data_IF_807352469976
#
_entry.id   IF_807352469976
#
_cell.length_a   1.000
_cell.length_b   1.000
_cell.length_c   1.000
_cell.angle_alpha   90.00
_cell.angle_beta   90.00
_cell.angle_gamma   90.00
#
_symmetry.space_group_name_H-M   'P 1'
#
loop_
_entity.id
_entity.type
_entity.pdbx_description
1 polymer ?
#
# COMPACT_ATOMS: atom_id res chain seq x y z
N UNK A 1 45.08 -1.74 4.04
CA UNK A 1 46.29 -1.81 4.04
C UNK A 1 46.79 -2.62 2.53
N UNK A 2 47.18 -1.58 2.11
CA UNK A 2 47.94 -1.24 0.63
C UNK A 2 48.74 -2.71 0.30
N UNK A 3 48.22 -3.90 -0.15
CA UNK A 3 49.08 -4.90 -0.66
C UNK A 3 49.72 -4.51 -2.01
N UNK A 4 51.34 -4.36 -1.44
CA UNK A 4 52.04 -3.29 -2.53
C UNK A 4 52.65 -4.71 -3.24
N UNK A 5 52.16 -4.43 -4.80
CA UNK A 5 52.30 -5.34 -5.83
C UNK A 5 54.04 -6.00 -5.98
N UNK A 6 54.06 -6.66 -6.12
CA UNK A 6 55.37 -7.84 -6.05
C UNK A 6 55.88 -7.70 -7.22
N UNK A 7 55.55 -6.84 -8.29
CA UNK A 7 55.83 -6.11 -9.43
C UNK A 7 57.03 -5.04 -9.05
N UNK A 8 56.95 -4.93 -8.22
CA UNK A 8 58.16 -3.70 -7.83
C UNK A 8 58.99 -4.22 -7.17
N UNK A 9 59.31 -5.31 -6.56
CA UNK A 9 60.41 -6.09 -5.75
C UNK A 9 61.14 -6.65 -6.90
N UNK A 10 60.96 -6.46 -7.94
CA UNK A 10 61.53 -7.96 -9.15
C UNK A 10 61.92 -7.00 -10.42
N UNK A 11 62.03 -5.86 -9.99
CA UNK A 11 62.25 -4.38 -10.79
C UNK A 11 63.65 -3.68 -10.61
N UNK A 12 64.30 -4.77 -9.67
CA UNK A 12 65.44 -4.19 -9.60
C UNK A 12 66.38 -4.82 -10.40
N UNK A 13 66.86 -3.58 -11.01
CA UNK A 13 67.91 -3.38 -11.41
C UNK A 13 69.13 -4.74 -12.22
N UNK A 14 68.66 -5.85 -12.42
CA UNK A 14 69.07 -6.66 -13.01
C UNK A 14 67.99 -7.94 -13.76
N UNK A 15 68.11 -8.02 -14.65
CA UNK A 15 67.03 -8.91 -15.73
C UNK A 15 67.25 -10.39 -15.19
N UNK A 16 66.97 -10.79 -13.96
CA UNK A 16 67.24 -12.35 -12.86
C UNK A 16 66.07 -13.06 -14.26
N UNK A 17 65.10 -12.66 -14.64
CA UNK A 17 63.65 -13.91 -14.86
C UNK A 17 63.94 -13.10 -16.65
N UNK A 18 63.41 -13.92 -17.42
CA UNK A 18 62.97 -13.70 -18.84
C UNK A 18 61.46 -12.75 -18.80
N UNK A 19 61.49 -12.19 -19.60
CA UNK A 19 60.19 -11.06 -20.03
C UNK A 19 58.78 -12.46 -20.09
N UNK A 20 59.38 -13.10 -21.01
CA UNK A 20 58.03 -14.19 -21.28
C UNK A 20 57.79 -15.62 -19.51
N UNK A 21 58.76 -15.40 -18.48
CA UNK A 21 58.65 -15.91 -17.29
C UNK A 21 57.32 -15.05 -16.39
N UNK A 22 58.15 -13.86 -16.81
CA UNK A 22 57.16 -12.56 -16.15
C UNK A 22 55.55 -12.11 -16.56
N UNK A 23 55.87 -12.56 -17.80
CA UNK A 23 54.01 -12.38 -18.63
C UNK A 23 53.50 -13.72 -18.06
N UNK A 24 54.34 -14.79 -18.06
CA UNK A 24 53.25 -15.79 -17.69
C UNK A 24 53.32 -16.26 -16.16
N UNK A 25 53.43 -15.32 -15.02
CA UNK A 25 53.66 -15.27 -13.57
C UNK A 25 52.36 -14.56 -13.67
N UNK A 26 52.26 -13.05 -14.29
CA UNK A 26 51.11 -12.22 -14.42
C UNK A 26 49.91 -12.86 -14.88
N UNK A 27 49.64 -13.77 -15.82
CA UNK A 27 48.56 -14.32 -16.44
C UNK A 27 48.28 -14.63 -15.54
N UNK A 28 49.14 -16.28 -14.62
CA UNK A 28 48.53 -17.08 -13.54
C UNK A 28 48.19 -16.64 -12.56
N UNK A 29 48.81 -15.13 -11.86
CA UNK A 29 47.87 -14.37 -11.33
C UNK A 29 46.45 -13.67 -11.40
N UNK A 30 46.61 -13.15 -12.95
CA UNK A 30 45.24 -12.82 -12.99
C UNK A 30 44.11 -13.43 -13.55
N UNK A 31 44.37 -15.05 -13.49
CA UNK A 31 43.77 -15.98 -14.39
C UNK A 31 43.18 -16.62 -12.73
N UNK A 32 44.30 -16.78 -11.50
CA UNK A 32 43.68 -17.20 -10.22
C UNK A 32 43.06 -16.32 -9.63
N UNK A 33 43.42 -14.63 -10.19
CA UNK A 33 42.27 -13.66 -9.78
C UNK A 33 40.86 -13.68 -10.25
N UNK A 34 41.00 -13.61 -11.18
CA UNK A 34 39.82 -14.15 -11.96
C UNK A 34 38.59 -15.48 -11.42
N UNK A 35 39.26 -16.26 -11.10
CA UNK A 35 38.77 -17.64 -10.31
C UNK A 35 38.65 -17.32 -9.28
N UNK A 36 38.66 -16.45 -8.31
CA UNK A 36 38.58 -15.82 -7.02
C UNK A 36 37.40 -15.17 -7.15
N UNK A 37 37.50 -14.39 -7.93
CA UNK A 37 36.45 -13.17 -8.20
C UNK A 37 34.89 -13.88 -8.69
N UNK A 38 35.15 -15.06 -9.48
CA UNK A 38 33.70 -16.22 -9.82
C UNK A 38 33.58 -16.70 -8.72
N UNK A 39 34.47 -17.40 -7.95
CA UNK A 39 33.85 -18.38 -7.00
C UNK A 39 33.10 -17.22 -5.75
N UNK A 40 33.49 -16.21 -5.48
CA UNK A 40 32.83 -15.16 -4.95
C UNK A 40 32.08 -14.95 -5.01
N UNK A 41 31.50 -14.77 -6.78
CA UNK A 41 30.55 -14.49 -6.97
C UNK A 41 29.50 -15.38 -7.21
N UNK A 42 29.59 -16.57 -6.97
CA UNK A 42 28.94 -18.08 -6.77
C UNK A 42 29.00 -18.28 -5.62
N UNK A 43 29.54 -18.02 -4.32
CA UNK A 43 28.91 -18.05 -3.49
C UNK A 43 28.10 -16.41 -2.60
N UNK A 44 28.37 -15.69 -2.76
CA UNK A 44 27.35 -14.55 -2.50
C UNK A 44 26.03 -15.07 -3.49
N UNK A 45 25.60 -15.78 -4.65
CA UNK A 45 24.71 -15.65 -5.00
C UNK A 45 23.70 -17.26 -4.30
N UNK A 46 24.89 -18.06 -4.02
CA UNK A 46 24.28 -19.21 -3.37
C UNK A 46 23.38 -18.44 -1.76
N UNK A 47 24.22 -18.05 -0.98
CA UNK A 47 23.86 -17.05 0.07
C UNK A 47 22.43 -16.75 -0.05
N UNK A 48 22.51 -15.51 -1.01
CA UNK A 48 20.75 -15.18 -1.61
C UNK A 48 19.79 -15.81 -1.86
N UNK A 49 20.24 -16.72 -2.63
CA UNK A 49 19.21 -18.32 -2.79
C UNK A 49 18.71 -18.82 -1.60
N UNK A 50 19.67 -18.81 -0.30
CA UNK A 50 19.55 -19.16 0.66
C UNK A 50 18.62 -18.53 1.94
N UNK A 51 19.14 -17.39 1.73
CA UNK A 51 18.16 -15.98 2.63
C UNK A 51 16.50 -15.72 1.96
N UNK A 52 16.45 -16.45 1.02
CA UNK A 52 15.29 -16.44 0.10
C UNK A 52 14.12 -17.49 0.58
N UNK A 53 15.01 -18.93 1.13
CA UNK A 53 14.03 -19.69 1.76
C UNK A 53 12.98 -19.75 3.66
N UNK A 54 13.92 -18.27 3.71
CA UNK A 54 13.11 -17.41 4.85
C UNK A 54 12.76 -16.29 5.04
N UNK A 55 11.18 -16.23 4.47
CA UNK A 55 10.69 -15.25 4.20
C UNK A 55 9.79 -14.81 5.10
N UNK A 56 11.01 -13.32 5.57
CA UNK A 56 9.96 -12.45 7.45
C UNK A 56 9.84 -11.24 6.44
N UNK A 57 8.32 -10.54 7.85
CA UNK A 57 8.21 -9.55 7.23
C UNK A 57 8.52 -8.39 7.14
N UNK A 58 8.94 -7.38 6.66
CA UNK A 58 9.74 -6.41 6.16
C UNK A 58 8.93 -4.72 7.31
N UNK A 59 8.09 -5.56 7.91
CA UNK A 59 6.96 -4.23 8.75
C UNK A 59 6.76 -5.11 10.11
N UNK A 60 6.98 -4.17 11.32
CA UNK A 60 6.25 -4.92 12.81
C UNK A 60 4.49 -4.83 12.57
N UNK A 61 3.68 -5.28 12.72
CA UNK A 61 2.28 -4.97 13.10
C UNK A 61 1.56 -6.47 13.32
N UNK A 62 0.27 -6.18 13.18
CA UNK A 62 -0.56 -7.63 13.69
C UNK A 62 -0.88 -7.85 11.90
N UNK A 63 -0.85 -9.48 11.87
CA UNK A 63 -1.26 -10.60 11.38
C UNK A 63 -2.69 -10.28 11.02
N UNK A 64 -3.54 -9.65 9.49
CA UNK A 64 -5.03 -9.54 9.01
C UNK A 64 -5.52 -10.85 9.05
N UNK A 65 -4.90 -11.47 7.85
CA UNK A 65 -5.18 -12.62 7.23
C UNK A 65 -3.74 -13.39 6.58
N UNK A 66 -4.02 -14.40 6.78
CA UNK A 66 -3.25 -16.01 6.28
C UNK A 66 -3.89 -16.30 5.27
N UNK A 67 -3.36 -16.29 4.19
CA UNK A 67 -3.80 -16.84 2.84
C UNK A 67 -3.06 -18.43 2.16
N UNK A 68 -2.01 -18.82 3.54
CA UNK A 68 -1.53 -19.37 2.72
C UNK A 68 -1.46 -21.23 4.41
N UNK A 69 -1.53 -22.35 3.69
CA UNK A 69 -1.19 -22.98 4.85
C UNK A 69 -0.33 -24.11 4.95
N UNK A 70 0.07 -24.65 6.23
CA UNK A 70 1.18 -25.50 6.74
C UNK A 70 1.26 -26.83 5.25
N UNK A 71 3.11 -26.58 4.48
CA UNK A 71 2.58 -28.27 3.65
C UNK A 71 1.51 -27.59 1.94
N UNK A 72 1.58 -26.48 2.00
CA UNK A 72 0.61 -25.63 0.93
C UNK A 72 2.35 -25.30 -0.19
N UNK A 73 2.15 -25.84 -1.31
CA UNK A 73 3.10 -25.48 -2.43
C UNK A 73 2.84 -23.58 -3.12
N UNK A 74 3.78 -23.02 -2.65
CA UNK A 74 3.74 -21.88 -3.46
C UNK A 74 4.66 -21.46 -4.67
N UNK A 75 3.36 -21.51 -5.87
CA UNK A 75 4.70 -21.23 -7.50
C UNK A 75 4.60 -19.39 -7.66
N UNK A 76 5.39 -19.64 -7.41
CA UNK A 76 6.04 -18.23 -8.52
C UNK A 76 5.72 -17.99 -9.77
N UNK A 77 4.34 -18.41 -10.26
CA UNK A 77 4.59 -18.32 -12.01
C UNK A 77 4.63 -16.57 -12.21
N UNK A 78 3.39 -16.38 -13.22
CA UNK A 78 3.44 -14.76 -13.42
C UNK A 78 2.96 -14.09 -12.74
N UNK A 79 2.06 -14.41 -11.31
CA UNK A 79 1.74 -13.80 -10.44
C UNK A 79 2.17 -13.78 -9.29
N UNK A 80 2.24 -12.78 -8.55
CA UNK A 80 2.60 -12.70 -6.95
C UNK A 80 1.79 -13.13 -6.18
N UNK A 81 2.13 -14.60 -5.62
CA UNK A 81 0.57 -15.14 -4.73
C UNK A 81 0.97 -13.52 -2.85
N UNK A 82 -0.36 -13.41 -2.80
CA UNK A 82 -0.25 -13.23 -1.45
C UNK A 82 -0.18 -14.20 -0.02
N UNK A 83 0.57 -14.03 0.37
CA UNK A 83 0.71 -14.76 1.60
C UNK A 83 0.33 -14.50 3.09
N UNK A 84 0.16 -13.45 3.50
CA UNK A 84 0.03 -12.69 4.29
C UNK A 84 -0.10 -11.25 4.25
N UNK A 85 -1.44 -10.64 4.99
CA UNK A 85 -1.51 -9.57 5.04
C UNK A 85 -1.27 -8.53 6.53
N UNK A 86 -0.74 -8.00 6.66
CA UNK A 86 -0.13 -7.55 7.75
C UNK A 86 0.06 -5.87 8.13
N UNK A 87 -1.07 -5.45 8.88
CA UNK A 87 -1.31 -3.85 8.97
C UNK A 87 -0.03 -3.47 10.31
N UNK A 88 0.12 -2.30 10.34
CA UNK A 88 1.40 -1.70 10.93
C UNK A 88 0.81 -0.91 12.20
N UNK A 89 -0.54 -0.60 12.18
CA UNK A 89 -1.27 -0.09 13.10
C UNK A 89 -2.49 0.06 12.91
N UNK A 90 -3.50 -0.30 13.88
CA UNK A 90 -4.91 -0.48 13.46
C UNK A 90 -5.44 0.71 14.30
N UNK A 91 -5.00 1.74 14.99
CA UNK A 91 -5.63 2.66 15.70
C UNK A 91 -6.00 3.39 14.39
N UNK A 92 -5.38 3.80 13.36
CA UNK A 92 -5.22 4.16 12.31
C UNK A 92 -6.34 4.02 11.01
N UNK A 93 -7.23 3.94 11.02
CA UNK A 93 -8.16 3.05 10.00
C UNK A 93 -8.59 3.92 8.62
N UNK A 94 -8.98 3.54 7.36
CA UNK A 94 -9.48 4.41 6.25
C UNK A 94 -11.08 3.69 5.98
N UNK A 95 -11.84 4.08 5.70
CA UNK A 95 -13.09 4.00 4.85
C UNK A 95 -12.92 4.29 3.34
N UNK A 96 -12.97 3.77 2.52
CA UNK A 96 -13.58 3.68 0.92
C UNK A 96 -14.82 4.05 0.95
N UNK A 97 -15.35 4.96 0.71
CA UNK A 97 -16.60 5.09 0.33
C UNK A 97 -16.86 4.97 -1.31
N UNK A 98 -17.64 4.80 -1.76
CA UNK A 98 -18.19 4.55 -3.12
C UNK A 98 -19.06 5.96 -2.91
N UNK A 99 -18.96 7.11 -4.26
CA UNK A 99 -19.92 8.10 -3.85
C UNK A 99 -20.20 8.07 -5.23
N UNK A 100 -21.13 8.32 -5.96
CA UNK A 100 -22.50 8.37 -7.45
C UNK A 100 -21.42 9.80 -7.99
N UNK A 101 -21.65 9.90 -9.09
CA UNK A 101 -21.21 10.76 -9.90
C UNK A 101 -22.07 12.28 -9.65
N UNK A 102 -23.05 11.96 -9.56
CA UNK A 102 -24.29 12.62 -9.15
C UNK A 102 -23.55 13.60 -7.89
N UNK A 103 -23.37 13.14 -6.62
CA UNK A 103 -23.11 13.69 -5.73
C UNK A 103 -22.04 14.15 -5.41
N UNK A 104 -20.62 13.58 -5.62
CA UNK A 104 -19.31 14.06 -5.91
C UNK A 104 -18.55 15.10 -6.09
N UNK A 105 -19.87 15.96 -6.82
CA UNK A 105 -19.48 17.53 -7.19
C UNK A 105 -19.71 18.41 -5.77
N UNK A 106 -20.44 17.80 -5.01
CA UNK A 106 -20.00 18.29 -3.25
C UNK A 106 -19.12 17.96 -2.49
N UNK A 107 -18.91 17.25 -2.50
CA UNK A 107 -17.50 16.66 -1.61
C UNK A 107 -16.12 16.91 -2.09
N UNK A 108 -15.69 17.70 -0.85
CA UNK A 108 -14.57 17.80 -0.34
C UNK A 108 -13.51 17.45 0.02
N UNK A 109 -12.26 17.87 -0.54
CA UNK A 109 -11.33 17.21 1.11
C UNK A 109 -11.62 17.89 2.20
N UNK A 110 -11.26 17.65 3.22
CA UNK A 110 -11.18 17.97 4.88
C UNK A 110 -12.57 18.22 5.32
N UNK A 111 -13.87 17.96 4.53
CA UNK A 111 -15.23 17.68 4.93
C UNK A 111 -14.95 16.94 6.14
N UNK A 112 -16.29 16.89 7.37
CA UNK A 112 -16.75 15.89 7.91
C UNK A 112 -17.69 14.78 7.65
N UNK A 113 -16.99 13.79 8.17
CA UNK A 113 -17.92 12.65 7.95
C UNK A 113 -17.91 12.09 9.19
N UNK A 114 -19.35 11.24 9.18
CA UNK A 114 -20.09 10.16 10.46
C UNK A 114 -20.56 9.07 9.87
N UNK A 115 -20.23 8.02 10.33
CA UNK A 115 -20.26 6.75 9.85
C UNK A 115 -20.55 5.74 10.88
N UNK A 116 -21.59 4.54 10.64
CA UNK A 116 -21.92 3.48 10.85
C UNK A 116 -21.24 2.44 10.92
N UNK A 117 -20.74 1.49 11.42
CA UNK A 117 -20.59 0.01 10.80
C UNK A 117 -22.01 -0.91 11.17
N UNK A 118 -22.19 -2.02 10.37
CA UNK A 118 -23.23 -2.73 10.64
C UNK A 118 -23.03 -4.17 12.43
N UNK A 119 -21.91 -3.90 12.50
CA UNK A 119 -21.41 -4.41 13.76
C UNK A 119 -21.63 -3.95 15.10
N UNK A 120 -21.54 -2.59 14.82
CA UNK A 120 -21.63 -1.48 15.51
C UNK A 120 -22.83 -0.72 15.29
N UNK A 121 -24.14 -1.01 15.37
CA UNK A 121 -24.98 0.34 14.66
C UNK A 121 -25.43 1.45 15.41
N UNK A 122 -25.21 1.43 17.10
CA UNK A 122 -25.34 2.39 17.57
C UNK A 122 -24.31 3.33 17.97
N UNK A 123 -22.88 2.76 17.81
CA UNK A 123 -21.79 3.50 17.72
C UNK A 123 -21.69 4.51 16.18
N UNK A 124 -21.69 5.61 16.58
CA UNK A 124 -20.96 6.53 15.54
C UNK A 124 -19.68 7.02 15.83
N UNK A 125 -19.23 6.80 15.10
CA UNK A 125 -17.74 6.93 14.34
C UNK A 125 -17.67 8.16 13.40
N UNK A 126 -16.70 9.27 13.76
CA UNK A 126 -16.19 10.46 13.27
C UNK A 126 -14.87 10.01 12.56
N UNK A 127 -14.85 10.80 10.78
CA UNK A 127 -14.05 11.14 10.22
C UNK A 127 -13.62 12.46 9.38
N UNK A 128 -13.02 11.92 8.16
CA UNK A 128 -12.45 13.43 7.64
C UNK A 128 -12.07 12.84 6.69
N UNK A 129 -12.59 13.64 5.30
CA UNK A 129 -12.58 13.18 4.13
C UNK A 129 -10.95 13.72 3.47
N UNK A 130 -9.95 12.56 3.34
CA UNK A 130 -8.77 13.07 2.81
C UNK A 130 -8.43 13.12 1.80
N UNK A 131 -8.73 12.26 1.36
CA UNK A 131 -8.88 12.43 -0.40
C UNK A 131 -10.06 11.94 -1.16
N UNK A 132 -10.25 12.32 -2.59
CA UNK A 132 -11.21 11.89 -3.46
C UNK A 132 -10.09 11.62 -5.07
N UNK A 133 -10.74 10.21 -5.09
CA UNK A 133 -10.11 9.39 -6.22
C UNK A 133 -9.90 9.64 -7.57
N UNK A 134 -9.45 10.62 -8.65
CA UNK A 134 -10.30 10.86 -9.56
C UNK A 134 -10.21 9.70 -10.59
N UNK A 135 -10.21 8.52 -10.57
CA UNK A 135 -10.41 7.36 -11.30
C UNK A 135 -11.92 6.72 -10.97
N UNK A 136 -12.84 6.92 -11.76
CA UNK A 136 -13.89 6.19 -11.54
C UNK A 136 -13.91 4.65 -11.40
N UNK A 137 -14.53 3.84 -10.32
CA UNK A 137 -14.58 2.40 -10.97
C UNK A 137 -15.66 1.88 -11.52
N UNK A 138 -16.11 1.75 -12.53
CA UNK A 138 -17.01 1.18 -13.05
C UNK A 138 -16.98 -0.42 -12.41
N UNK A 139 -18.06 -0.62 -12.03
CA UNK A 139 -18.60 -1.80 -11.19
C UNK A 139 -19.38 -2.49 -12.47
N UNK A 140 -18.69 -3.39 -13.28
CA UNK A 140 -19.91 -3.87 -13.83
C UNK A 140 -20.32 -5.03 -13.25
N UNK A 141 -21.39 -5.23 -12.90
CA UNK A 141 -22.66 -6.36 -12.43
C UNK A 141 -22.47 -7.12 -13.56
N UNK A 142 -22.30 -8.20 -13.81
CA UNK A 142 -22.66 -9.07 -15.06
C UNK A 142 -23.90 -9.79 -14.34
N UNK A 143 -25.08 -9.23 -14.00
CA UNK A 143 -26.16 -10.33 -13.77
C UNK A 143 -26.87 -10.42 -15.83
N UNK A 144 -27.01 -11.67 -15.83
CA UNK A 144 -27.43 -12.41 -17.08
C UNK A 144 -28.90 -11.83 -17.91
N UNK A 145 -28.72 -11.11 -18.34
CA UNK A 145 -29.88 -10.76 -19.18
C UNK A 145 -29.86 -9.08 -19.18
N UNK A 146 -29.81 -8.25 -20.45
CA UNK A 146 -30.01 -7.15 -20.86
C UNK A 146 -29.93 -6.09 -20.36
N UNK A 147 -28.95 -5.22 -20.45
CA UNK A 147 -29.19 -3.61 -19.62
C UNK A 147 -27.85 -3.51 -19.17
N UNK A 148 -26.21 -3.65 -19.29
CA UNK A 148 -25.19 -3.04 -18.51
C UNK A 148 -25.51 -1.54 -18.07
N UNK A 149 -26.60 -1.14 -16.91
CA UNK A 149 -25.72 0.31 -16.36
C UNK A 149 -24.72 0.10 -16.01
N UNK A 150 -23.79 0.50 -16.43
CA UNK A 150 -22.25 0.94 -15.57
C UNK A 150 -22.38 2.29 -14.67
N UNK A 151 -22.91 2.08 -13.45
CA UNK A 151 -22.49 2.83 -12.75
C UNK A 151 -21.42 3.47 -12.47
N UNK A 152 -21.01 4.51 -12.78
CA UNK A 152 -19.84 5.96 -12.50
C UNK A 152 -19.79 5.95 -11.34
N UNK A 153 -19.33 5.30 -10.23
CA UNK A 153 -18.72 5.75 -8.84
C UNK A 153 -16.83 6.57 -8.63
N UNK A 154 -17.10 7.28 -7.75
CA UNK A 154 -15.86 7.57 -7.22
C UNK A 154 -15.52 7.45 -5.78
N UNK A 155 -14.03 6.78 -5.67
CA UNK A 155 -13.52 6.87 -4.01
C UNK A 155 -13.28 7.77 -3.36
N UNK A 156 -13.80 7.60 -2.09
CA UNK A 156 -13.44 8.92 -1.45
C UNK A 156 -12.97 8.37 -0.24
N UNK A 157 -11.53 8.35 0.16
CA UNK A 157 -11.03 7.99 1.37
C UNK A 157 -10.93 8.88 1.99
N UNK A 158 -12.12 8.65 3.26
CA UNK A 158 -12.14 9.16 4.69
C UNK A 158 -10.59 8.66 6.09
N UNK A 159 -10.20 9.54 6.89
CA UNK A 159 -9.39 8.72 7.92
C UNK A 159 -10.43 8.51 8.80
N UNK A 160 -10.34 7.84 9.45
CA UNK A 160 -10.80 7.38 11.15
C UNK A 160 -10.16 6.88 11.68
N UNK A 161 -10.39 7.72 13.22
CA UNK A 161 -9.26 6.87 14.06
C UNK A 161 -9.93 5.80 15.02
N UNK A 162 -9.13 4.81 15.58
CA UNK A 162 -9.51 3.37 15.79
C UNK A 162 -8.95 3.46 17.50
N UNK A 163 -9.03 4.17 18.23
CA UNK A 163 -8.32 4.02 19.76
C UNK A 163 -8.64 3.21 20.58
N UNK A 164 -10.36 2.63 20.16
CA UNK A 164 -10.54 1.57 20.69
C UNK A 164 -10.58 0.41 20.52
N UNK A 165 -9.86 0.26 18.97
CA UNK A 165 -9.44 -1.08 18.17
C UNK A 165 -10.99 -1.92 17.98
N UNK A 166 -12.20 -1.29 18.38
CA UNK A 166 -13.19 -1.55 18.02
C UNK A 166 -13.51 -2.01 16.28
N UNK A 167 -12.87 -1.51 15.59
CA UNK A 167 -13.38 -0.84 13.77
C UNK A 167 -12.13 -2.00 13.21
N UNK A 168 -12.92 -3.47 13.34
CA UNK A 168 -11.45 -4.21 12.75
C UNK A 168 -11.41 -3.98 10.56
N UNK A 169 -10.27 -4.30 10.13
CA UNK A 169 -10.32 -4.32 8.56
C UNK A 169 -11.59 -5.05 7.85
N UNK A 170 -12.35 -5.10 6.66
CA UNK A 170 -13.10 -5.53 5.88
C UNK A 170 -14.58 -5.71 6.57
N UNK A 171 -14.98 -4.17 7.62
CA UNK A 171 -16.25 -4.14 8.02
C UNK A 171 -17.14 -3.43 6.92
N UNK A 172 -17.85 -3.46 6.61
CA UNK A 172 -19.12 -2.52 5.74
C UNK A 172 -19.47 -1.50 6.67
N UNK A 173 -19.21 -0.25 6.14
CA UNK A 173 -19.71 0.78 6.73
C UNK A 173 -20.64 1.84 6.49
N UNK A 174 -22.00 2.42 6.60
CA UNK A 174 -22.78 3.32 6.02
C UNK A 174 -22.56 5.09 6.77
N UNK A 175 -21.91 5.52 5.77
CA UNK A 175 -20.87 6.60 5.43
C UNK A 175 -21.91 8.10 5.28
N UNK A 176 -22.08 9.21 6.37
CA UNK A 176 -22.71 10.23 5.89
C UNK A 176 -21.98 11.41 5.58
N UNK A 177 -21.48 11.88 4.52
CA UNK A 177 -20.49 13.02 4.04
C UNK A 177 -21.28 14.48 4.32
N UNK A 178 -20.72 15.29 4.70
CA UNK A 178 -21.67 16.31 5.60
C UNK A 178 -20.92 17.56 4.90
N UNK A 179 -21.93 18.17 3.75
CA UNK A 179 -21.47 18.73 2.08
C UNK A 179 -21.39 20.32 3.02
N UNK A 180 -22.42 20.58 3.85
CA UNK A 180 -22.52 21.90 4.40
C UNK A 180 -23.02 21.81 5.79
N UNK A 181 -22.23 22.44 7.11
CA UNK A 181 -22.17 22.82 8.20
C UNK A 181 -22.18 24.10 8.51
N UNK A 182 -23.50 25.24 8.62
CA UNK A 182 -23.28 26.12 9.22
C UNK A 182 -23.75 26.30 11.04
N UNK A 183 -22.71 26.74 11.45
CA UNK A 183 -23.07 26.83 12.73
C UNK A 183 -23.48 28.36 13.24
N UNK A 184 -24.25 28.62 13.96
CA UNK A 184 -25.19 29.93 14.75
C UNK A 184 -25.64 29.86 13.51
N UNK A 185 -26.71 29.69 12.89
CA UNK A 185 -27.72 29.46 12.30
C UNK A 185 -29.15 29.99 12.48
N UNK A 186 -30.22 31.24 12.34
CA UNK A 186 -31.53 30.98 12.74
C UNK A 186 -32.18 30.18 12.21
N UNK A 187 -32.02 28.64 13.06
CA UNK A 187 -33.48 27.88 12.32
C UNK A 187 -34.75 28.54 12.63
N UNK A 188 -35.33 27.84 11.35
CA UNK A 188 -36.91 27.84 11.53
C UNK A 188 -37.50 26.88 11.37
N UNK A 189 -38.93 26.69 12.50
CA UNK A 189 -39.51 25.28 11.90
C UNK A 189 -40.12 24.95 10.70
N UNK A 190 -40.19 23.67 10.38
CA UNK A 190 -40.55 23.82 9.08
C UNK A 190 -42.50 23.76 8.73
N UNK A 191 -42.78 24.29 9.58
CA UNK A 191 -44.36 24.16 10.16
C UNK A 191 -44.91 25.95 9.77
N UNK A 192 -43.57 26.72 9.94
CA UNK A 192 -43.60 28.10 9.59
C UNK A 192 -43.69 28.52 8.77
N UNK A 193 -42.79 27.65 7.46
CA UNK A 193 -42.63 28.15 5.88
C UNK A 193 -43.87 27.75 5.34
N UNK A 194 -44.70 26.32 6.02
CA UNK A 194 -46.48 26.42 5.40
C UNK A 194 -47.22 27.11 5.83
N UNK A 195 -47.18 28.29 7.06
CA UNK A 195 -48.16 29.16 7.24
C UNK A 195 -48.96 30.08 6.46
N UNK A 196 -50.06 29.99 5.82
CA UNK A 196 -50.85 30.66 4.67
C UNK A 196 -51.59 31.32 5.86
N UNK A 197 -52.11 32.75 6.18
CA UNK A 197 -52.87 33.54 6.80
C UNK A 197 -54.23 32.88 6.35
N UNK A 198 -55.42 33.42 6.77
CA UNK A 198 -56.70 32.60 5.67
C UNK A 198 -57.24 34.56 6.12
N UNK A 199 -56.17 35.70 6.98
CA UNK A 199 -56.96 36.72 6.57
C UNK A 199 -55.83 37.81 6.13
N UNK A 200 -55.85 38.59 5.04
CA UNK A 200 -55.36 39.41 4.63
C UNK A 200 -54.77 40.36 5.40
N UNK A 201 -53.61 40.05 5.93
CA UNK A 201 -53.37 41.34 7.48
C UNK A 201 -53.45 42.70 6.42
N UNK A 202 -54.08 43.92 6.39
CA UNK A 202 -54.19 44.98 5.52
C UNK A 202 -54.19 45.94 7.16
#
# INVERSE_FOLDING_TARGET
>A
RTLFPYTTLFRSEKTLISDTDYEQAVYNYDKAKSMFDSSKAALAKAERNLSYATITSPIDGVVISSDVEEGQTVASGFETPTLFTIAADLTQMQVVADVDEADIGGVEEGQRVSFTVDAYPNDMFEGKVTQIRLGSTSSSTSTSSSATTSVVTYEVVISAQNPDLKLKPRLTANVTIYILDKKDVLSVPSRALRFTPEVPLI
#
